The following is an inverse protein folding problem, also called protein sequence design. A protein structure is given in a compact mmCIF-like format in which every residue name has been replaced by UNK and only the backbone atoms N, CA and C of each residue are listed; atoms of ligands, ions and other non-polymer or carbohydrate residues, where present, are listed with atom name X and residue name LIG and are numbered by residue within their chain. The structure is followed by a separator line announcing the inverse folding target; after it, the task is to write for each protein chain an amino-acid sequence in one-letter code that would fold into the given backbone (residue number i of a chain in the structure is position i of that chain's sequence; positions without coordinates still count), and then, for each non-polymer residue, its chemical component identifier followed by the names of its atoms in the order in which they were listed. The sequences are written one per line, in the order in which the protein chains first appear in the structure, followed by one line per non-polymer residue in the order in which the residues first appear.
data_IF_847350737198
#
_entry.id   IF_847350737198
#
_cell.length_a   1.000
_cell.length_b   1.000
_cell.length_c   1.000
_cell.angle_alpha   90.00
_cell.angle_beta   90.00
_cell.angle_gamma   90.00
#
_symmetry.space_group_name_H-M   'P 1'
#
loop_
_entity.id
_entity.type
_entity.pdbx_description
1 polymer ?
#
# COMPACT_ATOMS: atom_id res chain seq x y z
N UNK A 1 -57.06 55.33 8.72
CA UNK A 1 -56.17 54.95 9.26
C UNK A 1 -56.02 53.93 10.39
N UNK A 2 -57.19 53.74 11.00
CA UNK A 2 -57.32 52.44 12.20
C UNK A 2 -56.78 50.84 11.36
N UNK A 3 -57.02 50.62 10.25
CA UNK A 3 -57.02 49.52 9.33
C UNK A 3 -55.56 48.76 9.01
N UNK A 4 -54.73 49.58 9.04
CA UNK A 4 -53.20 49.78 8.66
C UNK A 4 -52.04 49.28 10.08
N UNK A 5 -52.79 49.93 11.28
CA UNK A 5 -52.38 49.54 12.57
C UNK A 5 -52.29 48.03 13.12
N UNK A 6 -53.58 47.82 12.97
CA UNK A 6 -54.06 46.44 13.21
C UNK A 6 -53.41 45.39 12.70
N UNK A 7 -53.40 45.85 11.32
CA UNK A 7 -52.43 45.03 10.02
C UNK A 7 -50.56 44.83 10.29
N UNK A 8 -49.79 45.92 10.82
CA UNK A 8 -48.64 46.21 11.40
C UNK A 8 -48.31 45.26 12.42
N UNK A 9 -49.38 45.24 13.60
CA UNK A 9 -49.15 44.70 14.65
C UNK A 9 -49.56 43.17 14.86
N UNK A 10 -50.51 42.44 13.89
CA UNK A 10 -50.75 41.28 13.36
C UNK A 10 -49.40 40.33 12.86
N UNK A 11 -48.95 41.81 12.03
CA UNK A 11 -47.85 40.55 11.24
C UNK A 11 -46.79 41.17 11.63
N UNK A 12 -46.74 41.86 12.43
CA UNK A 12 -45.16 41.97 14.20
C UNK A 12 -45.16 40.31 14.42
N UNK A 13 -45.41 39.69 14.98
CA UNK A 13 -45.84 38.63 15.20
C UNK A 13 -45.16 37.17 14.27
N UNK A 14 -45.76 37.33 12.96
CA UNK A 14 -45.04 36.74 11.91
C UNK A 14 -43.65 37.45 11.46
N UNK A 15 -42.80 38.64 11.24
CA UNK A 15 -41.99 38.96 11.42
C UNK A 15 -40.76 38.67 12.38
N UNK A 16 -41.14 38.69 13.54
CA UNK A 16 -40.33 38.03 14.88
C UNK A 16 -39.90 36.79 14.71
N UNK A 17 -41.29 36.45 14.28
CA UNK A 17 -41.42 34.26 14.05
C UNK A 17 -39.95 33.88 12.77
N UNK A 18 -40.22 34.64 11.85
CA UNK A 18 -39.46 34.40 11.00
C UNK A 18 -37.83 35.18 11.06
N UNK A 19 -37.80 35.61 11.77
CA UNK A 19 -36.21 36.53 12.44
C UNK A 19 -35.82 35.74 13.25
N UNK A 20 -36.65 35.22 14.17
CA UNK A 20 -35.98 33.97 15.29
C UNK A 20 -35.65 32.87 14.51
N UNK A 21 -36.41 32.24 13.94
CA UNK A 21 -35.91 31.07 13.00
C UNK A 21 -34.48 31.00 12.52
N UNK A 22 -34.41 32.39 11.13
CA UNK A 22 -33.42 32.42 10.55
C UNK A 22 -32.22 32.66 11.39
N UNK A 23 -32.42 33.08 12.85
CA UNK A 23 -31.13 33.44 13.71
C UNK A 23 -31.31 32.00 14.67
N UNK A 24 -32.25 31.32 14.67
CA UNK A 24 -31.38 29.83 15.13
C UNK A 24 -31.18 29.16 13.88
N UNK A 25 -31.34 29.03 12.90
CA UNK A 25 -30.55 28.50 11.60
C UNK A 25 -29.46 28.80 11.55
N UNK A 26 -29.33 29.62 11.15
CA UNK A 26 -28.06 30.52 11.58
C UNK A 26 -27.11 30.01 12.44
N UNK A 27 -27.45 30.28 13.95
CA UNK A 27 -26.84 30.02 15.11
C UNK A 27 -26.24 28.45 15.38
N UNK A 28 -27.49 27.19 14.70
CA UNK A 28 -26.88 26.05 14.52
C UNK A 28 -25.92 25.53 13.27
N UNK A 29 -26.30 26.37 12.15
CA UNK A 29 -25.37 25.85 10.98
C UNK A 29 -24.02 26.11 11.32
N UNK A 30 -23.90 27.62 12.37
CA UNK A 30 -22.79 28.29 12.55
C UNK A 30 -21.97 27.12 13.72
N UNK A 31 -22.40 27.26 14.44
CA UNK A 31 -22.41 26.06 15.28
C UNK A 31 -21.33 24.95 14.97
N UNK A 32 -22.26 23.96 13.92
CA UNK A 32 -21.89 23.00 13.61
C UNK A 32 -20.76 23.12 12.80
N UNK A 33 -20.62 24.29 11.57
CA UNK A 33 -19.34 24.84 10.95
C UNK A 33 -17.84 24.97 11.65
N UNK A 34 -18.50 25.14 12.82
CA UNK A 34 -17.14 25.97 13.89
C UNK A 34 -16.68 23.77 14.47
N UNK A 35 -17.86 23.59 14.27
CA UNK A 35 -17.62 22.42 15.06
C UNK A 35 -16.43 21.30 13.95
N UNK A 36 -16.84 21.16 12.96
CA UNK A 36 -16.58 20.90 11.80
C UNK A 36 -15.02 21.17 11.22
N UNK A 37 -15.03 22.42 11.65
CA UNK A 37 -13.86 23.78 11.01
C UNK A 37 -12.73 22.63 12.46
N UNK A 38 -12.98 22.84 13.86
CA UNK A 38 -11.90 22.55 14.42
C UNK A 38 -11.73 21.32 14.44
N UNK A 39 -12.79 20.37 14.07
CA UNK A 39 -12.53 18.84 13.97
C UNK A 39 -11.39 18.45 12.58
N UNK A 40 -11.30 19.21 11.60
CA UNK A 40 -10.61 19.61 10.35
C UNK A 40 -8.95 19.97 10.90
N UNK A 41 -9.09 21.03 11.48
CA UNK A 41 -7.94 21.38 12.09
C UNK A 41 -7.32 20.80 13.36
N UNK A 42 -7.87 19.97 13.86
CA UNK A 42 -7.66 19.17 14.72
C UNK A 42 -7.00 17.89 14.01
N UNK A 43 -7.64 17.28 13.19
CA UNK A 43 -6.92 15.95 12.15
C UNK A 43 -6.07 16.31 11.77
N UNK A 44 -5.33 17.42 11.18
CA UNK A 44 -4.65 17.75 10.05
C UNK A 44 -3.29 17.89 11.15
N UNK A 45 -3.21 17.45 12.46
CA UNK A 45 -2.02 17.64 13.70
C UNK A 45 -1.69 16.08 13.86
N UNK A 46 -2.72 15.04 12.49
CA UNK A 46 -2.38 13.76 12.65
C UNK A 46 -1.72 12.98 11.50
N UNK A 47 -0.43 12.45 11.08
CA UNK A 47 -0.49 11.68 9.85
C UNK A 47 -1.12 10.13 10.49
N UNK A 48 -2.22 9.73 9.28
CA UNK A 48 -2.59 8.18 9.33
C UNK A 48 -2.12 7.44 8.45
N UNK A 49 -2.04 6.47 8.54
CA UNK A 49 -1.19 5.58 7.89
C UNK A 49 -2.14 4.19 8.32
N UNK A 50 -2.61 3.47 7.31
CA UNK A 50 -3.17 2.64 6.79
C UNK A 50 -4.53 2.65 7.71
N UNK A 51 -4.86 3.33 7.65
CA UNK A 51 -6.32 3.90 8.46
C UNK A 51 -7.52 2.93 8.37
N UNK A 52 -7.63 1.72 9.19
CA UNK A 52 -8.70 0.66 8.89
C UNK A 52 -8.36 0.05 7.80
N UNK A 53 -6.79 -0.29 7.17
CA UNK A 53 -6.59 -1.24 6.28
C UNK A 53 -6.93 -2.59 6.98
N UNK A 54 -7.34 -3.82 6.29
CA UNK A 54 -7.38 -4.83 6.20
C UNK A 54 -7.60 -5.48 4.94
N UNK A 55 -7.25 -6.65 4.85
CA UNK A 55 -7.64 -8.11 3.84
C UNK A 55 -9.11 -8.16 3.98
N UNK A 56 -9.60 -8.21 3.11
CA UNK A 56 -11.17 -8.21 2.71
C UNK A 56 -11.75 -9.81 1.77
N UNK A 57 -10.72 -9.83 0.92
CA UNK A 57 -11.15 -11.08 0.55
C UNK A 57 -9.09 -11.82 0.50
N UNK A 58 -9.40 -12.59 0.05
CA UNK A 58 -7.61 -14.00 -0.31
C UNK A 58 -8.27 -15.34 -0.93
N UNK A 59 -7.27 -15.01 -2.07
CA UNK A 59 -7.64 -17.08 -2.60
C UNK A 59 -5.65 -17.01 -3.12
N UNK A 60 -5.72 -18.20 -2.53
CA UNK A 60 -4.35 -18.91 -3.70
C UNK A 60 -4.16 -19.35 -4.58
N UNK A 61 -3.51 -18.55 -5.60
CA UNK A 61 -3.46 -18.75 -7.00
C UNK A 61 -3.29 -20.51 -7.25
N UNK A 62 -3.96 -21.39 -7.83
CA UNK A 62 -3.91 -22.84 -8.27
C UNK A 62 -3.92 -23.06 -9.81
N UNK A 63 -2.98 -24.06 -10.37
CA UNK A 63 -3.28 -24.67 -11.56
C UNK A 63 -2.22 -23.32 -12.54
N UNK A 64 -1.42 -22.93 -11.80
CA UNK A 64 -0.12 -22.24 -12.71
C UNK A 64 0.92 -22.71 -12.40
N UNK A 65 1.95 -22.87 -13.71
CA UNK A 65 3.22 -23.62 -13.42
C UNK A 65 4.04 -22.99 -13.19
N UNK A 66 4.58 -22.30 -11.37
CA UNK A 66 5.16 -21.27 -11.28
C UNK A 66 6.73 -21.39 -10.22
N UNK A 67 6.44 -23.20 -9.83
CA UNK A 67 7.41 -23.45 -8.90
C UNK A 67 7.29 -22.69 -7.62
N UNK A 68 6.54 -21.21 -7.21
CA UNK A 68 6.22 -20.71 -6.31
C UNK A 68 5.03 -20.56 -5.59
N UNK A 69 4.62 -20.05 -4.53
CA UNK A 69 3.09 -19.42 -4.18
C UNK A 69 2.78 -18.34 -4.83
N UNK A 70 1.72 -18.07 -5.34
CA UNK A 70 1.31 -16.70 -5.61
C UNK A 70 -0.20 -16.48 -4.84
N UNK A 71 -0.41 -15.39 -3.90
CA UNK A 71 -1.83 -15.44 -2.93
C UNK A 71 -2.38 -14.38 -3.89
N UNK A 72 -3.55 -14.07 -4.27
CA UNK A 72 -4.30 -13.21 -4.32
C UNK A 72 -4.97 -12.23 -3.77
N UNK A 73 -5.11 -11.17 -3.05
CA UNK A 73 -5.32 -10.55 -1.87
C UNK A 73 -6.16 -9.21 -2.19
N UNK A 74 -7.60 -8.68 -1.81
CA UNK A 74 -8.41 -7.86 -1.81
C UNK A 74 -8.08 -7.12 -0.66
N UNK A 75 -7.84 -5.66 -0.38
CA UNK A 75 -7.49 -5.16 0.91
C UNK A 75 -8.70 -3.87 0.58
N UNK A 76 -8.57 -3.69 1.89
CA UNK A 76 -9.75 -2.69 2.11
C UNK A 76 -9.22 -1.17 2.26
N UNK A 77 -9.70 0.07 2.09
CA UNK A 77 -8.79 1.51 1.90
C UNK A 77 -7.52 1.61 1.96
N UNK A 78 -7.67 1.09 0.37
CA UNK A 78 -6.60 1.10 -0.35
C UNK A 78 -6.37 2.62 -0.88
N UNK A 79 -5.58 3.56 -0.23
CA UNK A 79 -5.37 5.01 -0.57
C UNK A 79 -3.99 4.80 -1.50
N UNK A 80 -4.57 5.87 -2.90
CA UNK A 80 -4.31 5.33 -4.74
C UNK A 80 -2.58 5.34 -5.20
N UNK A 81 -2.18 5.68 -3.60
CA UNK A 81 -0.89 6.52 -4.31
C UNK A 81 0.53 5.54 -2.87
N UNK A 82 0.22 4.64 -2.43
CA UNK A 82 1.64 4.24 -1.76
C UNK A 82 1.10 3.07 -0.83
N UNK A 83 0.81 1.70 -1.13
CA UNK A 83 0.97 0.59 -0.20
C UNK A 83 2.27 -0.18 -0.29
N UNK A 84 3.13 0.14 -1.05
CA UNK A 84 4.35 -1.18 -0.64
C UNK A 84 4.84 -0.93 0.51
N UNK A 85 4.70 -0.02 1.01
CA UNK A 85 5.84 0.57 2.19
C UNK A 85 5.33 0.02 3.58
N UNK A 86 3.81 -0.53 3.70
CA UNK A 86 2.96 -0.67 5.14
C UNK A 86 2.36 -1.40 5.12
N UNK A 87 3.24 -2.44 4.61
CA UNK A 87 2.91 -4.29 4.49
C UNK A 87 4.33 -5.17 4.40
N UNK A 88 3.88 -5.85 5.87
CA UNK A 88 5.36 -6.36 6.08
C UNK A 88 4.48 -7.89 5.37
N UNK A 89 5.18 -8.72 4.98
CA UNK A 89 5.37 -10.07 4.37
C UNK A 89 6.24 -11.17 4.65
N UNK A 90 6.18 -12.15 5.63
CA UNK A 90 6.75 -13.06 6.18
C UNK A 90 6.33 -14.47 5.17
N UNK A 91 6.74 -15.67 5.76
CA UNK A 91 6.75 -16.52 4.94
C UNK A 91 4.91 -17.42 5.69
N UNK A 92 4.75 -17.12 6.84
CA UNK A 92 3.63 -17.37 7.37
C UNK A 92 2.85 -16.27 7.65
N UNK A 93 2.87 -14.99 7.61
CA UNK A 93 2.33 -13.89 8.22
C UNK A 93 2.17 -12.90 7.33
N UNK A 94 0.87 -12.25 6.87
CA UNK A 94 1.33 -11.12 6.34
C UNK A 94 0.44 -9.87 7.51
N UNK A 95 1.16 -8.88 7.56
CA UNK A 95 0.92 -7.51 8.16
C UNK A 95 0.70 -5.81 7.27
N UNK A 96 -0.27 -5.80 8.31
CA UNK A 96 -0.28 -4.01 8.31
C UNK A 96 -0.17 -3.15 9.51
N UNK A 97 0.02 -2.10 8.90
CA UNK A 97 0.47 -0.93 9.75
C UNK A 97 -1.08 -0.07 9.93
N UNK A 98 -1.99 0.65 11.39
CA UNK A 98 -2.96 0.71 11.21
C UNK A 98 -2.13 2.41 12.22
N UNK A 99 -2.28 3.40 11.54
CA UNK A 99 -1.66 4.31 12.94
C UNK A 99 -1.95 5.63 12.43
N UNK A 100 -2.22 6.29 14.07
CA UNK A 100 -2.71 7.71 14.29
C UNK A 100 -1.22 8.21 14.70
N UNK A 101 -0.53 9.34 14.32
CA UNK A 101 0.71 9.78 15.10
C UNK A 101 0.55 11.25 14.81
N UNK A 102 0.90 11.98 15.86
CA UNK A 102 1.00 13.56 15.73
C UNK A 102 2.00 14.21 15.07
N UNK A 103 1.84 15.16 13.65
CA UNK A 103 2.71 15.93 13.15
C UNK A 103 3.76 16.79 13.15
N UNK A 104 3.47 17.61 14.80
CA UNK A 104 3.63 18.60 15.20
C UNK A 104 4.49 18.76 16.39
N UNK A 105 4.19 17.71 17.09
CA UNK A 105 5.00 17.43 18.25
C UNK A 105 5.42 16.27 19.16
N UNK A 106 6.37 15.43 18.30
CA UNK A 106 7.25 13.64 18.58
C UNK A 106 7.45 13.99 19.86
N UNK A 107 7.49 14.93 20.75
CA UNK A 107 8.15 14.62 22.62
C UNK A 107 7.10 15.11 23.66
N UNK A 108 5.99 14.99 23.26
CA UNK A 108 4.82 15.01 23.97
C UNK A 108 4.02 13.78 24.00
N UNK A 109 3.67 13.21 25.33
CA UNK A 109 2.07 12.03 25.47
C UNK A 109 0.96 12.37 24.47
N UNK A 110 0.62 12.10 23.69
CA UNK A 110 -0.51 12.18 23.27
C UNK A 110 -1.49 10.91 23.21
N UNK A 111 -2.93 10.90 24.09
CA UNK A 111 -3.87 10.33 24.00
C UNK A 111 -4.50 10.21 23.11
N UNK A 112 -4.85 10.71 22.51
CA UNK A 112 -5.46 10.13 20.95
C UNK A 112 -4.29 9.36 19.74
N UNK A 113 -2.99 9.20 19.97
CA UNK A 113 -2.41 8.72 19.03
C UNK A 113 -2.25 7.07 19.11
N UNK A 114 -3.04 6.30 18.42
CA UNK A 114 -2.19 4.99 18.61
C UNK A 114 -1.51 3.95 17.51
N UNK A 115 -1.08 2.99 17.17
CA UNK A 115 -0.16 2.54 16.63
C UNK A 115 -0.40 0.39 16.47
N UNK A 116 -1.22 0.59 15.80
CA UNK A 116 -1.41 -0.91 15.74
C UNK A 116 -1.01 -1.67 14.83
N UNK A 117 -0.42 -2.98 14.67
CA UNK A 117 -0.26 -3.75 13.66
C UNK A 117 -1.57 -4.54 13.71
N UNK A 118 -1.57 -4.78 12.68
CA UNK A 118 -2.82 -5.80 11.96
C UNK A 118 -1.93 -7.06 11.28
N UNK A 119 -2.42 -8.51 11.23
CA UNK A 119 -1.74 -9.57 10.94
C UNK A 119 -2.50 -10.75 10.71
N UNK A 120 -2.07 -11.04 9.66
CA UNK A 120 -3.37 -12.76 9.61
C UNK A 120 -2.11 -13.92 9.15
N UNK A 121 -2.46 -14.88 9.07
CA UNK A 121 -1.97 -15.86 8.76
C UNK A 121 -2.09 -16.49 7.60
N UNK A 122 -1.37 -16.85 6.93
CA UNK A 122 -1.03 -17.31 5.32
C UNK A 122 -2.15 -18.20 5.47
N UNK A 123 -3.09 -18.22 4.22
CA UNK A 123 -4.03 -19.45 4.36
C UNK A 123 -5.25 -19.47 5.57
N UNK A 124 -5.15 -18.53 6.16
CA UNK A 124 -6.21 -18.43 7.57
C UNK A 124 -6.80 -17.31 7.70
N UNK A 125 -6.57 -16.11 6.74
CA UNK A 125 -6.95 -14.90 6.80
C UNK A 125 -8.62 -14.56 6.61
N UNK A 126 -9.42 -14.62 7.55
CA UNK A 126 -10.77 -14.61 7.57
C UNK A 126 -10.86 -13.23 8.76
N UNK A 127 -11.88 -13.13 8.97
CA UNK A 127 -12.33 -11.82 10.12
C UNK A 127 -11.43 -10.44 9.96
N UNK A 128 -11.13 -10.17 11.40
CA UNK A 128 -10.67 -8.66 11.83
C UNK A 128 -9.16 -8.97 11.50
N UNK A 129 -8.32 -10.33 11.85
CA UNK A 129 -7.25 -10.50 11.83
C UNK A 129 -6.99 -9.99 13.48
N UNK A 130 -5.58 -11.01 13.60
CA UNK A 130 -4.78 -10.66 15.24
C UNK A 130 -3.97 -8.93 15.10
N UNK A 131 -4.36 -8.00 16.76
CA UNK A 131 -3.86 -6.80 16.78
C UNK A 131 -2.79 -6.50 17.83
N UNK A 132 -1.68 -5.66 17.41
CA UNK A 132 -0.54 -5.98 18.39
C UNK A 132 -0.37 -4.10 18.56
N UNK A 133 -1.05 -4.18 20.03
CA UNK A 133 -1.22 -2.33 20.06
C UNK A 133 0.39 -2.07 20.38
N UNK A 134 0.97 -1.85 19.79
CA UNK A 134 2.92 -1.13 19.50
C UNK A 134 2.79 -0.30 20.07
N UNK A 135 1.89 1.23 20.26
CA UNK A 135 2.13 2.05 21.10
C UNK A 135 1.70 1.80 22.10
N UNK A 136 0.62 1.13 23.23
CA UNK A 136 0.64 0.61 24.25
C UNK A 136 2.27 0.02 24.75
N UNK A 137 2.64 -0.65 23.77
CA UNK A 137 3.82 -1.79 24.41
C UNK A 137 5.46 -0.88 24.45
N UNK A 138 5.39 -0.25 23.76
CA UNK A 138 6.48 0.98 23.46
C UNK A 138 6.79 2.18 24.59
N UNK A 139 5.33 2.85 24.99
CA UNK A 139 4.93 3.32 26.10
C UNK A 139 5.12 2.76 27.67
N UNK A 140 4.99 1.43 27.69
CA UNK A 140 5.34 1.21 28.76
C UNK A 140 7.22 0.64 28.90
N UNK A 141 7.55 1.09 27.75
CA UNK A 141 9.11 0.48 27.35
C UNK A 141 9.86 2.20 27.85
N UNK A 142 9.11 3.40 28.13
CA UNK A 142 9.36 4.32 28.21
C UNK A 142 9.14 5.23 26.69
N UNK A 143 9.07 5.36 25.96
CA UNK A 143 8.76 6.38 24.77
C UNK A 143 7.65 6.71 24.97
N UNK A 144 7.65 8.10 24.62
CA UNK A 144 6.46 9.19 24.39
C UNK A 144 5.65 8.85 23.59
N UNK A 145 6.31 8.95 22.54
CA UNK A 145 5.68 8.54 21.14
C UNK A 145 6.33 7.38 19.75
N UNK A 146 5.73 7.23 18.69
CA UNK A 146 6.78 6.87 17.53
C UNK A 146 6.91 7.56 16.64
N UNK A 147 8.20 7.52 16.45
CA UNK A 147 8.56 8.43 14.97
C UNK A 147 8.42 8.06 13.66
N UNK A 148 8.42 6.84 13.68
CA UNK A 148 8.69 5.81 12.44
C UNK A 148 7.48 5.24 12.22
N UNK A 149 7.41 4.05 11.30
CA UNK A 149 6.63 3.52 10.35
C UNK A 149 6.99 1.86 10.84
N UNK A 150 6.47 0.74 10.94
CA UNK A 150 6.38 -0.41 10.03
C UNK A 150 7.16 -0.91 9.22
N UNK A 151 8.39 -1.05 8.73
CA UNK A 151 9.37 -1.21 8.23
C UNK A 151 8.43 -2.90 7.11
N UNK A 152 8.53 -2.83 5.93
CA UNK A 152 8.36 -4.13 4.97
C UNK A 152 8.43 -5.16 5.01
N UNK A 153 9.94 -4.98 5.56
CA UNK A 153 10.86 -6.39 5.61
C UNK A 153 10.60 -6.86 7.55
N UNK A 154 10.38 -8.15 7.18
CA UNK A 154 10.41 -8.98 7.77
C UNK A 154 11.19 -9.91 8.39
N UNK A 155 11.52 -10.02 9.91
CA UNK A 155 12.42 -10.54 10.18
C UNK A 155 12.41 -12.24 10.96
N UNK A 156 12.90 -13.26 10.84
CA UNK A 156 12.67 -14.62 11.75
C UNK A 156 14.01 -15.10 12.79
N UNK A 157 13.50 -15.64 13.65
CA UNK A 157 14.53 -16.77 14.19
C UNK A 157 14.92 -17.87 14.31
N UNK A 158 13.97 -18.40 12.77
CA UNK A 158 13.90 -19.69 12.68
C UNK A 158 12.48 -20.59 13.03
N UNK A 159 11.92 -20.03 14.24
CA UNK A 159 10.52 -20.35 14.71
C UNK A 159 9.68 -19.29 14.97
N UNK A 160 10.08 -18.22 14.96
CA UNK A 160 8.92 -16.98 15.07
C UNK A 160 9.35 -15.80 13.88
N UNK A 161 8.28 -15.25 13.33
CA UNK A 161 8.65 -14.00 12.62
C UNK A 161 8.18 -12.81 13.18
N UNK A 162 8.87 -11.28 12.47
CA UNK A 162 8.75 -10.48 13.24
C UNK A 162 8.87 -9.29 12.52
N UNK A 163 8.00 -8.10 13.03
CA UNK A 163 7.69 -6.86 12.28
C UNK A 163 8.82 -6.06 12.83
N UNK A 164 9.26 -4.89 11.97
CA UNK A 164 10.49 -4.04 12.61
C UNK A 164 9.59 -2.93 12.69
N UNK A 165 9.41 -2.29 13.49
CA UNK A 165 9.30 -1.05 14.12
C UNK A 165 10.09 0.21 14.32
N UNK A 166 10.23 1.61 13.76
CA UNK A 166 11.13 2.61 14.09
C UNK A 166 10.36 3.48 15.04
N UNK A 167 10.90 2.83 16.41
CA UNK A 167 10.29 3.70 17.66
C UNK A 167 10.86 5.47 17.49
N UNK A 168 12.02 5.65 17.14
CA UNK A 168 12.91 6.38 16.64
C UNK A 168 13.96 6.61 15.65
N UNK A 169 14.32 7.75 15.02
CA UNK A 169 15.10 7.70 14.26
C UNK A 169 16.62 7.04 14.00
N UNK A 170 16.78 6.47 15.53
CA UNK A 170 18.18 5.69 15.48
C UNK A 170 17.55 4.19 16.16
N UNK A 171 16.62 3.53 16.67
CA UNK A 171 16.09 3.14 17.27
C UNK A 171 14.90 2.01 16.91
N UNK A 172 15.17 0.94 16.71
CA UNK A 172 13.93 0.11 16.26
C UNK A 172 13.40 -1.32 16.88
N UNK A 173 12.17 -1.58 17.38
CA UNK A 173 11.64 -2.51 17.67
C UNK A 173 11.52 -3.10 16.90
N UNK A 174 11.32 -4.89 17.43
CA UNK A 174 10.98 -5.80 16.76
C UNK A 174 9.51 -6.78 17.08
N UNK A 175 8.56 -7.12 16.85
CA UNK A 175 7.48 -7.34 17.56
C UNK A 175 7.27 -8.88 16.78
N UNK A 176 7.06 -9.70 17.87
CA UNK A 176 6.99 -11.00 17.06
C UNK A 176 5.27 -11.41 17.13
N UNK A 177 5.26 -11.63 16.05
CA UNK A 177 3.81 -11.88 15.63
C UNK A 177 2.86 -13.40 16.19
N UNK A 178 3.72 -14.04 16.63
CA UNK A 178 2.92 -15.45 17.14
C UNK A 178 2.65 -14.92 18.83
N UNK A 179 3.86 -14.11 19.37
CA UNK A 179 3.71 -14.07 21.25
C UNK A 179 3.43 -12.50 21.26
N UNK A 180 3.07 -11.64 20.56
CA UNK A 180 3.20 -10.43 20.32
C UNK A 180 4.08 -9.38 21.62
N UNK A 181 5.03 -10.15 22.04
CA UNK A 181 5.92 -9.32 22.09
C UNK A 181 7.47 -8.50 21.91
N UNK A 182 7.74 -7.53 22.20
CA UNK A 182 8.86 -6.74 21.83
C UNK A 182 10.16 -7.54 22.04
N UNK A 183 11.23 -7.15 21.16
CA UNK A 183 12.61 -7.95 20.97
C UNK A 183 13.70 -6.33 21.14
N UNK A 184 14.52 -5.68 21.07
CA UNK A 184 15.52 -4.75 20.82
C UNK A 184 16.60 -5.41 19.81
N UNK A 185 16.41 -6.81 19.88
CA UNK A 185 17.73 -7.66 19.08
C UNK A 185 16.66 -7.74 17.78
N UNK A 186 17.52 -7.55 16.85
CA UNK A 186 17.48 -8.22 15.39
C UNK A 186 17.02 -9.89 15.06
N UNK A 187 16.57 -10.38 14.84
CA UNK A 187 16.47 -11.93 15.01
C UNK A 187 17.39 -12.25 13.42
N UNK A 188 17.99 -13.13 13.68
CA UNK A 188 19.28 -13.47 12.68
C UNK A 188 18.47 -13.60 10.89
N UNK A 189 17.21 -13.84 10.77
CA UNK A 189 17.17 -14.11 9.32
C UNK A 189 16.11 -12.86 8.57
N UNK A 190 16.44 -12.54 7.41
CA UNK A 190 15.77 -11.48 6.71
C UNK A 190 15.31 -12.14 5.91
N UNK A 191 13.86 -11.93 5.89
CA UNK A 191 12.42 -12.31 5.03
C UNK A 191 12.32 -11.90 3.98
N UNK A 192 12.95 -11.99 2.30
CA UNK A 192 12.92 -11.39 1.20
C UNK A 192 12.03 -12.24 -0.15
N UNK A 193 11.27 -11.48 -0.67
CA UNK A 193 10.93 -12.45 -1.57
C UNK A 193 11.16 -11.24 -3.03
N UNK A 194 11.56 -11.78 -3.91
CA UNK A 194 12.19 -11.09 -5.37
C UNK A 194 13.60 -11.62 -5.96
N UNK A 195 14.34 -10.82 -6.26
CA UNK A 195 15.66 -11.05 -6.88
C UNK A 195 16.55 -11.75 -5.19
N UNK A 196 17.58 -12.35 -6.04
CA UNK A 196 19.31 -12.65 -4.86
C UNK A 196 20.08 -12.98 -5.54
N UNK A 197 20.77 -12.93 -4.91
CA UNK A 197 22.57 -12.81 -5.09
C UNK A 197 22.59 -11.20 -6.17
N UNK A 198 23.51 -11.95 -7.12
CA UNK A 198 23.87 -10.37 -8.63
C UNK A 198 22.30 -9.98 -9.13
N UNK A 199 21.27 -10.62 -8.75
CA UNK A 199 20.02 -10.43 -9.52
C UNK A 199 19.18 -9.14 -8.18
N UNK A 200 19.90 -8.82 -7.36
CA UNK A 200 19.15 -7.99 -6.65
C UNK A 200 19.38 -6.21 -7.39
N UNK A 201 20.76 -6.25 -7.86
CA UNK A 201 20.99 -4.78 -8.56
C UNK A 201 19.73 -4.72 -9.49
N UNK A 202 19.02 -5.94 -10.57
CA UNK A 202 18.14 -5.45 -11.14
C UNK A 202 16.84 -4.54 -10.48
N UNK A 203 16.56 -3.72 -11.16
CA UNK A 203 14.85 -3.18 -11.64
C UNK A 203 13.99 -4.11 -11.63
N UNK A 204 12.65 -3.95 -12.04
CA UNK A 204 11.56 -4.90 -12.12
C UNK A 204 12.13 -4.65 -13.91
N UNK A 205 11.72 -5.74 -14.34
CA UNK A 205 11.33 -5.67 -16.00
C UNK A 205 10.72 -5.00 -16.75
N UNK A 206 11.04 -4.13 -17.73
CA UNK A 206 10.96 -3.52 -18.80
C UNK A 206 10.03 -4.71 -19.51
N UNK A 207 8.76 -4.35 -20.52
CA UNK A 207 8.39 -5.03 -21.69
C UNK A 207 7.25 -4.39 -22.53
N UNK A 208 7.30 -5.25 -23.96
CA UNK A 208 6.44 -4.71 -24.51
C UNK A 208 4.75 -5.30 -24.68
N UNK A 209 3.95 -5.21 -24.24
CA UNK A 209 2.60 -6.07 -25.00
C UNK A 209 1.77 -5.27 -25.91
N UNK A 210 1.21 -5.38 -26.88
CA UNK A 210 0.45 -4.78 -27.78
C UNK A 210 -0.70 -5.23 -27.49
N UNK A 211 -1.46 -6.35 -27.14
CA UNK A 211 -3.30 -6.91 -27.08
C UNK A 211 -3.62 -6.30 -25.26
N UNK A 212 -2.53 -5.92 -24.55
CA UNK A 212 -2.68 -5.44 -22.87
C UNK A 212 -2.03 -4.41 -22.58
N UNK A 213 -1.90 -3.51 -23.52
CA UNK A 213 -1.32 -1.75 -23.21
C UNK A 213 -2.01 -1.28 -22.12
N UNK A 214 -3.76 -1.28 -22.14
CA UNK A 214 -4.49 -0.59 -21.27
C UNK A 214 -4.51 -1.16 -19.90
N UNK A 215 -4.10 -2.97 -20.09
CA UNK A 215 -4.32 -3.78 -18.61
C UNK A 215 -2.47 -3.44 -17.85
N UNK A 216 -1.22 -3.14 -18.71
CA UNK A 216 -0.37 -3.52 -18.39
C UNK A 216 -0.04 -1.65 -18.31
N UNK A 217 -0.71 -0.75 -18.20
CA UNK A 217 -0.52 0.50 -17.89
C UNK A 217 -1.39 0.65 -16.14
N UNK A 218 -2.34 -0.27 -16.32
CA UNK A 218 -3.13 -0.28 -15.31
C UNK A 218 -2.64 -0.81 -14.15
N UNK A 219 -1.45 -1.81 -14.21
CA UNK A 219 -0.88 -2.90 -13.44
C UNK A 219 0.81 -2.40 -13.10
N UNK A 220 0.59 -2.08 -11.84
CA UNK A 220 1.97 -1.97 -11.24
C UNK A 220 2.68 -3.04 -10.52
N UNK A 221 3.76 -3.43 -11.32
CA UNK A 221 4.78 -4.41 -10.94
C UNK A 221 5.76 -4.22 -10.02
N UNK A 222 5.99 -4.39 -8.79
CA UNK A 222 6.96 -4.14 -7.42
C UNK A 222 6.96 -5.21 -6.54
N UNK A 223 8.02 -6.35 -7.09
CA UNK A 223 7.94 -7.74 -6.83
C UNK A 223 8.59 -7.17 -4.81
N UNK A 224 7.40 -8.10 -4.19
CA UNK A 224 6.79 -9.33 -4.60
C UNK A 224 5.24 -8.80 -4.80
N UNK A 225 4.75 -7.56 -4.85
CA UNK A 225 3.77 -6.98 -5.14
C UNK A 225 3.68 -6.79 -6.46
N UNK A 226 1.82 -7.47 -7.07
CA UNK A 226 1.77 -6.45 -8.19
C UNK A 226 0.12 -5.97 -8.19
N UNK A 227 -0.08 -4.70 -8.30
CA UNK A 227 -1.29 -4.10 -8.42
C UNK A 227 -1.99 -4.07 -9.46
N UNK A 228 -3.39 -3.71 -9.68
CA UNK A 228 -4.40 -3.46 -10.38
C UNK A 228 -4.98 -2.34 -9.99
N UNK A 229 -4.82 -1.22 -10.52
CA UNK A 229 -5.49 -0.08 -10.44
C UNK A 229 -6.78 -0.37 -11.44
N UNK A 230 -7.86 -0.44 -10.64
CA UNK A 230 -9.24 -0.72 -11.48
C UNK A 230 -9.18 1.09 -11.87
N UNK A 231 -9.51 0.86 -13.46
CA UNK A 231 -9.95 2.48 -14.18
C UNK A 231 -10.72 2.96 -13.15
N UNK A 232 -11.08 4.20 -12.86
CA UNK A 232 -12.12 5.04 -12.69
C UNK A 232 -13.15 5.26 -13.40
N UNK A 233 -14.12 4.39 -13.24
CA UNK A 233 -15.22 4.12 -14.22
C UNK A 233 -16.14 5.51 -14.45
N UNK A 234 -15.85 6.20 -15.39
CA UNK A 234 -15.86 6.98 -15.96
C UNK A 234 -17.39 7.60 -15.87
N UNK A 235 -17.63 8.20 -14.81
CA UNK A 235 -19.10 8.52 -14.46
C UNK A 235 -19.37 8.76 -16.14
N UNK A 236 -20.56 8.26 -16.82
CA UNK A 236 -21.39 8.55 -17.68
C UNK A 236 -22.26 9.60 -17.59
N UNK A 237 -21.63 10.72 -17.51
CA UNK A 237 -22.38 12.33 -17.88
C UNK A 237 -22.51 12.56 -18.92
N UNK A 238 -23.44 12.40 -20.04
CA UNK A 238 -24.24 12.91 -20.76
C UNK A 238 -23.49 13.34 -21.85
N UNK A 239 -23.47 12.51 -23.26
CA UNK A 239 -23.41 12.90 -24.91
C UNK A 239 -22.27 14.23 -24.45
N UNK A 240 -21.37 13.61 -25.31
CA UNK A 240 -20.57 14.55 -26.37
C UNK A 240 -20.26 13.53 -26.93
N UNK A 241 -20.54 13.29 -28.30
CA UNK A 241 -19.79 13.14 -29.88
C UNK A 241 -18.71 13.96 -29.96
N UNK A 242 -17.44 13.41 -30.26
CA UNK A 242 -16.65 13.79 -31.33
C UNK A 242 -15.42 13.37 -31.06
N UNK A 243 -14.77 13.08 -32.13
CA UNK A 243 -13.28 12.34 -32.28
C UNK A 243 -13.06 11.46 -30.74
N UNK A 244 -13.22 10.02 -31.27
CA UNK A 244 -12.08 9.07 -31.68
C UNK A 244 -12.09 8.13 -32.86
N UNK A 245 -11.33 8.64 -33.77
CA UNK A 245 -11.25 7.61 -34.88
C UNK A 245 -9.55 6.77 -34.76
N UNK A 246 -10.12 5.53 -34.59
CA UNK A 246 -8.86 4.88 -34.36
C UNK A 246 -10.40 3.07 -34.40
N UNK A 247 -10.58 3.22 -36.23
CA UNK A 247 -10.88 1.68 -36.27
C UNK A 247 -9.46 0.48 -35.75
N UNK A 248 -10.12 -0.09 -35.02
CA UNK A 248 -9.31 -1.60 -35.02
C UNK A 248 -10.73 -2.44 -34.10
N UNK A 249 -11.05 -2.76 -35.08
CA UNK A 249 -12.09 -4.10 -34.68
C UNK A 249 -10.81 -5.35 -34.11
N UNK A 250 -9.94 -4.89 -34.13
CA UNK A 250 -9.78 -6.49 -33.86
C UNK A 250 -10.04 -6.62 -32.01
N UNK A 251 -10.47 -7.89 -32.00
CA UNK A 251 -11.16 -8.52 -31.15
C UNK A 251 -10.09 -8.60 -29.74
N UNK A 252 -10.27 -8.12 -28.63
CA UNK A 252 -9.53 -8.44 -27.90
C UNK A 252 -9.38 -9.53 -27.32
N UNK A 253 -7.92 -10.24 -26.98
CA UNK A 253 -7.82 -11.61 -25.96
C UNK A 253 -8.36 -11.44 -25.07
N UNK A 254 -8.77 -12.89 -24.83
CA UNK A 254 -9.17 -13.13 -23.36
C UNK A 254 -8.29 -12.95 -22.49
N UNK A 255 -8.54 -12.66 -21.15
CA UNK A 255 -7.43 -12.26 -20.04
C UNK A 255 -6.86 -13.42 -19.69
N UNK A 256 -5.27 -13.41 -19.52
CA UNK A 256 -5.02 -14.33 -19.24
C UNK A 256 -5.46 -15.37 -17.60
N UNK A 257 -5.28 -16.15 -16.99
CA UNK A 257 -6.28 -16.69 -15.66
C UNK A 257 -5.49 -15.45 -14.74
N UNK A 258 -4.11 -14.97 -14.93
CA UNK A 258 -3.66 -14.46 -14.02
C UNK A 258 -3.75 -13.09 -13.53
N UNK A 259 -4.04 -12.57 -15.05
CA UNK A 259 -4.19 -11.49 -15.23
C UNK A 259 -5.97 -11.46 -14.33
N UNK A 260 -6.61 -12.15 -15.13
CA UNK A 260 -8.46 -12.25 -14.38
C UNK A 260 -8.50 -12.48 -13.43
N UNK A 261 -7.23 -12.59 -12.40
CA UNK A 261 -7.35 -12.72 -10.66
C UNK A 261 -7.21 -11.54 -10.37
N UNK A 262 -5.64 -10.60 -10.74
CA UNK A 262 -5.55 -9.83 -10.62
C UNK A 262 -6.12 -8.80 -10.30
N UNK A 263 -7.05 -8.52 -11.88
CA UNK A 263 -8.55 -7.55 -11.64
C UNK A 263 -9.47 -8.08 -10.96
N UNK A 264 -9.85 -9.03 -10.88
CA UNK A 264 -10.57 -9.44 -9.66
C UNK A 264 -10.47 -9.13 -8.20
N UNK A 265 -9.19 -9.29 -7.84
CA UNK A 265 -8.94 -8.89 -6.53
C UNK A 265 -8.30 -7.65 -6.04
N UNK A 266 -7.47 -7.24 -7.13
CA UNK A 266 -6.19 -6.17 -6.85
C UNK A 266 -5.19 -6.03 -6.98
N UNK A 267 -4.52 -6.91 -6.36
CA UNK A 267 -3.26 -7.42 -6.19
C UNK A 267 -2.75 -8.87 -6.08
N UNK A 268 -1.55 -9.27 -6.28
CA UNK A 268 -1.05 -10.41 -6.33
C UNK A 268 0.46 -10.26 -5.03
N UNK A 269 0.67 -11.37 -4.95
CA UNK A 269 1.10 -11.38 -3.97
C UNK A 269 2.42 -12.69 -4.01
N UNK A 270 4.04 -12.51 -4.67
CA UNK A 270 4.58 -13.56 -5.43
C UNK A 270 5.55 -13.86 -4.05
N UNK A 271 5.14 -15.17 -3.60
CA UNK A 271 6.32 -15.69 -2.67
C UNK A 271 7.60 -16.76 -3.31
N UNK A 272 8.09 -15.67 -4.13
CA UNK A 272 9.49 -16.28 -4.64
C UNK A 272 10.97 -15.82 -4.49
N UNK A 273 11.80 -16.73 -3.41
CA UNK A 273 12.90 -15.54 -2.45
C UNK A 273 13.89 -16.16 -3.61
N UNK A 274 13.96 -17.00 -4.62
CA UNK A 274 15.43 -16.88 -5.70
C UNK A 274 14.79 -16.43 -7.05
N UNK A 275 14.29 -15.42 -7.14
CA UNK A 275 13.90 -14.83 -9.00
C UNK A 275 15.46 -14.58 -9.45
N UNK A 276 14.74 -14.82 -10.66
CA UNK A 276 15.71 -14.52 -11.30
C UNK A 276 15.29 -14.21 -12.86
N UNK A 277 16.10 -13.84 -14.20
CA UNK A 277 15.25 -12.96 -15.14
C UNK A 277 14.55 -14.03 -15.98
N UNK A 278 14.80 -15.51 -15.99
CA UNK A 278 13.59 -16.31 -16.66
C UNK A 278 12.31 -16.46 -15.83
N UNK A 279 12.46 -16.63 -14.24
CA UNK A 279 11.14 -16.25 -14.18
C UNK A 279 10.44 -15.72 -13.80
N UNK A 280 11.32 -14.17 -13.93
CA UNK A 280 10.39 -13.09 -14.01
C UNK A 280 9.78 -12.55 -15.37
N UNK A 281 10.56 -12.93 -16.11
CA UNK A 281 10.18 -13.24 -17.86
C UNK A 281 8.75 -13.95 -17.59
N UNK A 282 8.78 -15.45 -17.18
CA UNK A 282 7.75 -16.12 -17.37
C UNK A 282 6.57 -15.65 -16.45
N UNK A 283 6.70 -14.90 -15.22
CA UNK A 283 5.65 -14.20 -14.11
C UNK A 283 4.70 -13.01 -15.55
N UNK A 284 5.67 -12.23 -16.16
CA UNK A 284 4.89 -11.67 -16.62
C UNK A 284 4.35 -12.62 -17.58
N UNK A 285 5.04 -13.10 -18.79
CA UNK A 285 4.23 -13.84 -19.79
C UNK A 285 2.86 -14.47 -19.17
N UNK A 286 2.76 -15.00 -17.87
CA UNK A 286 2.02 -15.66 -17.10
C UNK A 286 0.45 -14.17 -17.24
N UNK A 287 0.73 -13.08 -17.32
CA UNK A 287 -0.05 -11.96 -16.80
C UNK A 287 -0.43 -11.52 -18.12
N UNK A 288 0.65 -11.14 -18.97
CA UNK A 288 0.25 -10.61 -20.57
C UNK A 288 1.26 -11.85 -21.58
N UNK A 289 0.59 -12.65 -22.39
CA UNK A 289 0.74 -13.62 -23.23
C UNK A 289 1.16 -13.54 -24.33
N UNK A 290 1.64 -12.23 -24.49
CA UNK A 290 2.08 -11.80 -26.04
C UNK A 290 3.74 -10.51 -25.52
N UNK A 291 3.56 -10.49 -24.40
CA UNK A 291 4.75 -9.80 -23.39
C UNK A 291 6.24 -10.40 -24.24
N UNK A 292 7.29 -9.12 -24.69
CA UNK A 292 8.35 -9.55 -25.29
C UNK A 292 9.07 -8.04 -24.97
N UNK A 293 9.95 -8.68 -25.61
CA UNK A 293 11.45 -7.53 -25.59
C UNK A 293 11.70 -6.63 -24.22
N UNK A 294 11.96 -8.03 -23.33
CA UNK A 294 12.41 -8.35 -22.16
C UNK A 294 13.56 -7.41 -21.64
N UNK A 295 13.50 -6.22 -20.67
CA UNK A 295 14.86 -5.50 -20.64
C UNK A 295 14.72 -4.79 -19.00
N UNK A 296 16.25 -5.32 -18.43
CA UNK A 296 16.46 -5.18 -17.29
C UNK A 296 17.44 -3.57 -16.59
N UNK A 297 17.13 -2.71 -15.96
CA UNK A 297 17.81 -1.51 -15.81
C UNK A 297 18.54 -2.10 -14.30
N UNK A 298 20.19 -1.74 -14.85
CA UNK A 298 20.88 -1.94 -13.60
C UNK A 298 21.66 -0.28 -13.51
N UNK A 299 21.66 0.45 -12.03
CA UNK A 299 22.38 1.14 -11.62
C UNK A 299 23.31 1.26 -11.02
N UNK A 300 23.90 2.65 -11.45
CA UNK A 300 25.65 2.69 -11.68
C UNK A 300 26.17 2.37 -10.03
N UNK A 301 25.69 2.20 -9.07
CA UNK A 301 25.68 1.80 -7.30
C UNK A 301 26.30 0.43 -7.71
N UNK A 302 25.94 -0.09 -8.99
CA UNK A 302 26.05 -1.73 -8.94
C UNK A 302 27.20 -2.08 -9.98
N UNK A 303 27.10 -1.68 -10.98
CA UNK A 303 28.02 -1.75 -12.08
C UNK A 303 29.75 -1.76 -11.71
N UNK A 304 30.08 -2.43 -13.06
CA UNK A 304 31.62 -2.32 -12.42
C UNK A 304 32.14 -1.24 -12.88
N UNK A 305 31.47 -0.53 -14.30
CA UNK A 305 32.22 0.96 -14.92
C UNK A 305 31.89 2.53 -14.18
N UNK A 306 30.43 1.98 -13.21
CA UNK A 306 29.91 3.33 -12.25
C UNK A 306 29.06 3.73 -13.18
N UNK A 307 28.80 2.94 -14.72
CA UNK A 307 27.79 3.61 -15.28
C UNK A 307 26.15 2.56 -15.67
N UNK A 308 24.71 3.52 -15.61
CA UNK A 308 23.37 2.87 -15.63
C UNK A 308 23.51 1.94 -16.50
N UNK A 309 23.19 0.47 -16.63
CA UNK A 309 23.32 -0.34 -17.83
C UNK A 309 21.70 -0.65 -18.04
N UNK A 310 21.49 -1.68 -19.32
CA UNK A 310 20.53 -2.33 -19.64
C UNK A 310 21.14 -3.49 -20.06
N UNK A 311 20.15 -4.57 -19.62
CA UNK A 311 20.89 -5.91 -19.49
C UNK A 311 19.24 -6.48 -20.27
N UNK A 312 19.67 -7.65 -21.04
CA UNK A 312 18.46 -8.81 -21.56
C UNK A 312 18.65 -10.02 -21.19
N UNK A 313 19.43 -10.00 -20.88
CA UNK A 313 20.30 -11.92 -20.52
C UNK A 313 21.23 -11.63 -19.71
N UNK A 314 21.78 -13.17 -18.58
CA UNK A 314 22.36 -13.52 -18.13
C UNK A 314 24.02 -13.33 -18.35
N UNK A 315 24.34 -12.97 -19.94
CA UNK A 315 25.92 -13.05 -19.54
C UNK A 315 26.21 -11.42 -19.47
N UNK A 316 25.45 -10.72 -20.50
CA UNK A 316 25.05 -9.26 -20.43
C UNK A 316 25.15 -8.83 -18.88
N UNK A 317 24.41 -9.81 -17.89
CA UNK A 317 24.26 -9.08 -16.58
C UNK A 317 25.83 -10.03 -15.70
N UNK A 318 26.32 -10.44 -16.02
CA UNK A 318 27.81 -11.03 -15.87
C UNK A 318 28.59 -10.23 -16.04
N UNK A 319 28.62 -9.56 -17.20
CA UNK A 319 29.45 -8.87 -17.57
C UNK A 319 29.43 -7.54 -17.34
N UNK A 320 28.38 -6.78 -16.33
CA UNK A 320 28.00 -5.55 -16.35
C UNK A 320 28.43 -5.65 -14.63
N UNK A 321 27.59 -6.45 -14.28
CA UNK A 321 27.49 -6.27 -12.48
C UNK A 321 28.88 -6.08 -11.94
N UNK A 322 29.00 -5.55 -10.08
CA UNK A 322 30.14 -5.69 -9.83
C UNK A 322 29.45 -6.38 -8.53
N UNK A 323 29.74 -7.59 -8.45
CA UNK A 323 29.05 -8.19 -7.39
C UNK A 323 29.55 -8.37 -5.96
N UNK A 324 30.93 -7.51 -6.08
CA UNK A 324 31.27 -6.88 -4.36
C UNK A 324 30.40 -5.98 -4.05
N UNK A 325 29.84 -5.01 -4.78
CA UNK A 325 29.27 -4.07 -4.78
C UNK A 325 27.68 -4.66 -3.98
N UNK A 326 27.12 -5.41 -4.93
CA UNK A 326 25.94 -5.65 -4.46
C UNK A 326 26.08 -6.95 -3.25
N UNK A 327 27.12 -7.18 -2.56
CA UNK A 327 27.05 -8.38 -1.52
C UNK A 327 27.21 -7.47 -0.30
N UNK A 328 28.15 -6.01 -0.61
CA UNK A 328 28.55 -5.09 0.17
C UNK A 328 26.97 -4.50 1.15
N UNK A 329 25.86 -4.53 0.10
CA UNK A 329 24.50 -3.84 0.15
C UNK A 329 24.17 -4.60 0.77
N UNK A 330 23.88 -6.22 0.04
CA UNK A 330 22.53 -7.09 0.52
C UNK A 330 23.41 -8.20 1.30
N UNK A 331 24.31 -8.68 1.71
CA UNK A 331 25.43 -9.81 1.95
C UNK A 331 25.00 -9.81 3.15
N UNK A 332 24.75 -9.26 4.43
CA UNK A 332 24.64 -9.17 5.49
C UNK A 332 23.50 -9.36 5.74
N UNK A 333 22.50 -9.86 4.87
CA UNK A 333 21.31 -10.29 4.99
C UNK A 333 20.84 -11.93 5.30
N UNK A 334 22.05 -12.43 5.13
CA UNK A 334 22.24 -14.11 5.31
C UNK A 334 22.74 -14.53 6.82
#
# INVERSE_FOLDING_TARGET
MKKLENFSWKMWHVYTLIAVAVFFIGSLCSFFYVKDADYIVHERNYIYVGKGQRLTNYEKVKGLDTGFPILALSLKNTDEDGYDDQIAVGHNYIAFQDSKLGNVNQNEKDSEEYFKIRYYLIGEEKGEGHTIDVFKIIQKLGYKTIYGNMESTMYSDGKDEYVRVKVTDKESIYFNLRTQKESKKRPKKTIQYGYKGIYRALSNPDFITKNFDEEESNTKISWPWVHYKQPKKKMTTTNDSSYSTSDSSEEKPEDSKLLSILKKYGFLLVLEEDRNLSSSQSLVSKLFPDATHFVWFIDDDYTRDGHNEYIHNIEELIQVVDEEKVEKVYGNEE
#
